data_IF_737105117988
#
_entry.id   IF_737105117988
#
_cell.length_a   1.000
_cell.length_b   1.000
_cell.length_c   1.000
_cell.angle_alpha   90.00
_cell.angle_beta   90.00
_cell.angle_gamma   90.00
#
_symmetry.space_group_name_H-M   'P 1'
#
loop_
_entity.id
_entity.type
_entity.pdbx_description
1 polymer ?
#
# COMPACT_ATOMS: atom_id res chain seq x y z
N UNK A 1 -32.39 14.37 16.72
CA UNK A 1 -31.22 13.43 16.68
C UNK A 1 -30.86 12.95 18.39
N UNK A 2 -31.58 11.57 18.63
CA UNK A 2 -31.77 11.16 19.41
C UNK A 2 -30.26 10.69 20.48
N UNK A 3 -29.69 11.05 21.63
CA UNK A 3 -28.16 10.57 22.45
C UNK A 3 -28.64 9.57 22.28
N UNK A 4 -27.45 8.96 22.00
CA UNK A 4 -27.31 7.13 22.23
C UNK A 4 -26.61 7.50 23.56
N UNK A 5 -27.56 6.69 24.61
CA UNK A 5 -26.70 6.46 25.76
C UNK A 5 -25.72 5.53 26.03
N UNK A 6 -24.58 5.95 26.48
CA UNK A 6 -23.63 5.32 26.60
C UNK A 6 -24.05 4.24 27.74
N UNK A 7 -24.02 3.24 27.52
CA UNK A 7 -24.21 2.00 28.48
C UNK A 7 -23.31 1.84 30.12
N UNK A 8 -24.39 1.85 31.42
CA UNK A 8 -24.07 2.02 32.07
C UNK A 8 -22.91 1.36 32.85
N UNK A 9 -22.42 0.05 32.46
CA UNK A 9 -21.25 -0.55 32.80
C UNK A 9 -19.55 0.15 32.25
N UNK A 10 -20.22 1.10 31.26
CA UNK A 10 -18.92 1.68 30.31
C UNK A 10 -18.56 2.87 31.06
N UNK A 11 -19.82 3.88 31.66
CA UNK A 11 -19.57 5.06 32.68
C UNK A 11 -19.01 4.46 33.74
N UNK A 12 -19.41 3.24 34.79
CA UNK A 12 -18.64 3.14 36.35
C UNK A 12 -16.96 3.10 35.76
N UNK A 13 -16.64 2.17 34.63
CA UNK A 13 -15.10 2.48 34.19
C UNK A 13 -14.27 3.50 34.07
N UNK A 14 -15.03 4.47 33.73
CA UNK A 14 -14.25 5.69 33.41
C UNK A 14 -14.72 6.81 34.63
N UNK A 15 -15.48 6.56 35.83
CA UNK A 15 -15.13 7.27 37.06
C UNK A 15 -14.41 7.30 37.73
N UNK A 16 -13.38 5.91 37.69
CA UNK A 16 -12.72 5.39 39.00
C UNK A 16 -11.43 5.73 38.03
N UNK A 17 -11.15 6.42 36.95
CA UNK A 17 -9.77 7.03 36.73
C UNK A 17 -9.82 8.31 36.60
N UNK A 18 -8.78 8.69 37.74
CA UNK A 18 -8.27 10.23 37.67
C UNK A 18 -8.08 10.43 36.52
N UNK A 19 -8.22 11.91 36.15
CA UNK A 19 -7.58 12.30 35.01
C UNK A 19 -6.27 12.10 35.16
N UNK A 20 -4.88 11.71 34.50
CA UNK A 20 -3.62 11.62 34.76
C UNK A 20 -3.40 13.39 35.54
N UNK A 21 -3.02 13.81 36.89
CA UNK A 21 -2.25 14.70 37.02
C UNK A 21 -1.36 14.74 36.16
N UNK A 22 -0.98 16.02 35.40
CA UNK A 22 0.16 16.23 34.59
C UNK A 22 1.85 15.51 35.23
N UNK A 23 1.76 14.64 35.06
CA UNK A 23 2.76 13.75 35.32
C UNK A 23 3.59 14.35 34.25
N UNK A 24 4.78 15.29 34.31
CA UNK A 24 5.92 15.48 33.83
C UNK A 24 6.29 14.40 32.95
N UNK A 25 6.08 14.33 31.80
CA UNK A 25 6.12 12.83 31.02
C UNK A 25 7.62 13.76 29.93
N UNK A 26 8.88 13.81 31.00
CA UNK A 26 9.99 13.88 29.77
C UNK A 26 9.84 13.37 28.46
N UNK A 27 9.90 14.30 27.07
CA UNK A 27 9.40 14.06 26.48
C UNK A 27 10.33 13.02 25.79
N UNK A 28 10.44 11.77 26.30
CA UNK A 28 11.06 10.87 25.24
C UNK A 28 10.70 11.06 23.81
N UNK A 29 12.10 10.78 22.92
CA UNK A 29 12.40 10.85 21.33
C UNK A 29 11.15 9.96 21.03
N UNK A 30 10.33 10.33 19.86
CA UNK A 30 9.40 9.89 19.37
C UNK A 30 10.15 8.68 18.48
N UNK A 31 9.63 7.10 18.99
CA UNK A 31 9.98 6.18 17.89
C UNK A 31 9.97 6.29 16.51
N UNK A 32 10.97 5.86 15.86
CA UNK A 32 10.82 6.61 14.11
C UNK A 32 9.62 5.81 13.77
N UNK A 33 9.35 4.66 13.73
CA UNK A 33 8.36 4.24 13.28
C UNK A 33 6.76 4.66 14.16
N UNK A 34 6.47 5.13 15.06
CA UNK A 34 5.50 5.76 15.34
C UNK A 34 4.64 7.10 14.79
N UNK A 35 3.46 7.18 14.77
CA UNK A 35 2.93 8.06 13.80
C UNK A 35 3.56 9.56 14.47
N UNK A 36 3.95 10.34 13.75
CA UNK A 36 4.18 12.04 14.37
C UNK A 36 3.90 12.54 15.52
N UNK A 37 2.30 12.51 15.47
CA UNK A 37 1.31 12.96 16.58
C UNK A 37 0.89 12.00 18.06
N UNK A 38 1.55 10.80 17.93
CA UNK A 38 0.87 9.84 19.05
C UNK A 38 1.58 9.82 19.99
N UNK A 39 2.71 10.92 20.12
CA UNK A 39 3.29 11.29 21.86
C UNK A 39 2.20 12.54 22.13
N UNK A 40 0.85 13.19 21.44
CA UNK A 40 0.54 14.35 21.79
C UNK A 40 -0.65 13.59 22.77
N UNK A 41 -1.03 14.82 23.90
CA UNK A 41 -2.46 14.12 24.61
C UNK A 41 -3.49 13.95 23.82
N UNK A 42 -4.52 13.21 24.07
CA UNK A 42 -5.65 12.67 23.71
C UNK A 42 -6.49 14.12 23.53
N UNK A 43 -7.08 13.84 22.32
CA UNK A 43 -7.92 15.64 21.90
C UNK A 43 -9.55 15.02 21.45
N UNK A 44 -10.51 15.11 22.52
CA UNK A 44 -11.74 14.35 22.60
C UNK A 44 -11.99 14.62 20.97
N UNK A 45 -12.05 16.01 20.15
CA UNK A 45 -12.38 16.62 19.14
C UNK A 45 -12.02 16.08 17.92
N UNK A 46 -10.77 15.78 18.20
CA UNK A 46 -9.95 15.34 16.92
C UNK A 46 -10.99 13.75 16.88
N UNK A 47 -11.00 13.30 18.17
CA UNK A 47 -11.65 11.48 18.12
C UNK A 47 -12.86 11.71 17.26
N UNK A 48 -13.94 12.08 17.69
CA UNK A 48 -15.33 12.70 17.22
C UNK A 48 -14.86 13.27 15.65
N UNK A 49 -14.11 14.25 15.31
CA UNK A 49 -13.84 14.31 13.99
C UNK A 49 -12.41 14.17 13.24
N UNK A 50 -12.13 13.18 13.11
CA UNK A 50 -11.06 12.73 12.68
C UNK A 50 -10.69 13.96 11.48
N UNK A 51 -9.09 14.23 11.46
CA UNK A 51 -8.70 14.52 10.21
C UNK A 51 -8.65 13.46 9.21
N UNK A 52 -8.04 13.95 7.64
CA UNK A 52 -8.05 13.10 7.11
C UNK A 52 -6.77 11.58 7.17
N UNK A 53 -5.64 12.34 7.77
CA UNK A 53 -4.81 11.28 8.19
C UNK A 53 -5.19 9.90 9.30
N UNK A 54 -6.59 10.11 9.62
CA UNK A 54 -6.98 9.24 10.41
C UNK A 54 -8.57 8.32 9.90
N UNK A 55 -8.34 8.86 8.55
CA UNK A 55 -9.93 8.42 7.91
C UNK A 55 -9.38 7.38 6.73
N UNK A 56 -10.49 6.50 6.25
CA UNK A 56 -10.29 5.28 5.53
C UNK A 56 -9.57 5.54 4.07
N UNK A 57 -8.54 5.01 3.77
CA UNK A 57 -7.70 4.96 3.00
C UNK A 57 -7.62 4.03 1.96
N UNK A 58 -9.01 4.13 0.57
CA UNK A 58 -8.89 2.86 -0.14
C UNK A 58 -7.94 2.61 -1.22
N UNK A 59 -7.79 1.45 -2.01
CA UNK A 59 -7.12 1.28 -3.07
C UNK A 59 -8.25 1.62 -4.19
N UNK A 60 -7.45 2.23 -4.76
CA UNK A 60 -8.43 3.02 -5.98
C UNK A 60 -7.65 2.19 -7.57
N UNK A 61 -8.27 1.05 -7.69
CA UNK A 61 -7.97 0.13 -8.83
C UNK A 61 -8.08 1.18 -10.26
N UNK A 62 -6.98 1.63 -10.89
CA UNK A 62 -7.09 1.78 -12.10
C UNK A 62 -6.52 1.11 -13.04
N UNK A 63 -7.36 0.90 -14.08
CA UNK A 63 -7.69 0.00 -14.92
C UNK A 63 -7.76 0.66 -16.71
N UNK A 64 -7.99 -0.12 -17.79
CA UNK A 64 -8.57 0.58 -19.02
C UNK A 64 -8.01 2.21 -19.45
N UNK A 65 -8.35 2.51 -20.20
CA UNK A 65 -8.21 4.30 -20.81
C UNK A 65 -8.18 4.83 -19.47
N UNK A 66 -7.78 6.26 -19.04
CA UNK A 66 -8.11 6.68 -17.89
C UNK A 66 -8.56 8.11 -18.71
N UNK A 67 -9.55 8.54 -17.84
CA UNK A 67 -10.46 9.60 -18.23
C UNK A 67 -10.39 11.11 -16.69
N UNK A 68 -9.82 11.90 -17.47
CA UNK A 68 -9.72 12.90 -16.21
C UNK A 68 -10.57 12.98 -15.27
N UNK A 69 -11.49 13.47 -16.25
CA UNK A 69 -12.89 14.16 -15.71
C UNK A 69 -13.97 13.05 -15.08
N UNK A 70 -13.64 11.81 -15.31
CA UNK A 70 -14.39 10.72 -14.60
C UNK A 70 -13.23 10.44 -13.02
N UNK A 71 -11.75 10.79 -13.20
CA UNK A 71 -11.15 10.48 -12.09
C UNK A 71 -11.26 11.25 -11.24
N UNK A 72 -11.23 12.81 -11.33
CA UNK A 72 -11.67 13.94 -10.33
C UNK A 72 -13.31 13.65 -9.83
N UNK A 73 -14.24 13.48 -10.63
CA UNK A 73 -15.52 12.45 -9.97
C UNK A 73 -15.71 11.62 -9.20
N UNK A 74 -14.78 10.77 -9.30
CA UNK A 74 -14.55 9.58 -8.38
C UNK A 74 -13.93 10.35 -7.21
N UNK A 75 -12.85 10.68 -6.97
CA UNK A 75 -12.27 11.51 -6.11
C UNK A 75 -13.56 12.51 -5.10
N UNK A 76 -14.57 13.22 -6.04
CA UNK A 76 -15.65 13.62 -5.38
C UNK A 76 -16.32 13.28 -4.27
N UNK A 77 -16.77 11.75 -5.25
CA UNK A 77 -17.47 10.49 -4.43
C UNK A 77 -17.09 9.97 -3.13
N UNK A 78 -15.10 10.35 -2.88
CA UNK A 78 -14.42 9.55 -1.78
C UNK A 78 -14.45 10.78 -1.13
N UNK A 79 -14.22 12.01 -1.01
CA UNK A 79 -15.05 13.10 -0.38
C UNK A 79 -15.89 13.50 0.42
N UNK A 80 -17.11 13.06 -0.24
CA UNK A 80 -18.44 12.66 -0.25
C UNK A 80 -18.87 11.32 0.92
N UNK A 81 -18.39 10.41 0.76
CA UNK A 81 -18.09 9.27 1.72
C UNK A 81 -17.28 9.55 3.00
N UNK A 82 -16.29 10.38 3.26
CA UNK A 82 -15.38 11.07 4.16
C UNK A 82 -14.31 10.23 4.60
N UNK A 83 -14.00 9.62 3.26
CA UNK A 83 -12.63 9.16 3.17
C UNK A 83 -11.58 10.62 3.19
N UNK A 84 -10.35 9.82 4.19
CA UNK A 84 -9.62 11.02 3.89
C UNK A 84 -8.04 10.99 3.36
N UNK A 85 -8.00 9.47 2.15
CA UNK A 85 -7.14 9.27 1.25
C UNK A 85 -7.25 8.24 0.33
N UNK A 86 -6.38 8.19 -0.77
CA UNK A 86 -6.43 7.04 -1.67
C UNK A 86 -5.11 6.71 -2.36
N UNK A 87 -5.14 5.23 -2.38
CA UNK A 87 -4.11 4.88 -3.21
C UNK A 87 -4.12 4.35 -4.66
N UNK A 88 -4.05 5.43 -5.51
CA UNK A 88 -3.90 4.72 -6.82
C UNK A 88 -3.06 3.83 -7.12
N UNK A 89 -3.75 2.57 -7.80
CA UNK A 89 -3.31 1.38 -7.60
C UNK A 89 -3.43 0.93 -9.03
N UNK A 90 -2.52 0.96 -9.81
CA UNK A 90 -2.24 -0.04 -11.30
C UNK A 90 -2.98 -1.47 -11.34
N UNK A 91 -4.06 -1.84 -12.31
CA UNK A 91 -4.20 -2.75 -12.23
C UNK A 91 -4.26 -3.56 -13.83
N UNK A 92 -4.16 -4.76 -14.39
CA UNK A 92 -4.43 -5.63 -15.10
C UNK A 92 -5.32 -4.85 -16.35
N UNK A 93 -4.92 -4.35 -17.39
CA UNK A 93 -6.04 -3.29 -18.40
C UNK A 93 -5.53 -2.37 -18.51
N UNK A 94 -4.83 -1.58 -17.83
CA UNK A 94 -4.17 -0.28 -17.76
C UNK A 94 -3.95 0.47 -19.42
N UNK A 95 -4.39 0.97 -20.70
CA UNK A 95 -4.54 1.49 -21.58
C UNK A 95 -3.41 2.39 -22.22
N UNK A 96 -2.47 2.74 -21.01
CA UNK A 96 -1.55 4.47 -21.00
C UNK A 96 -0.47 3.57 -20.63
N UNK A 97 0.87 4.32 -20.60
CA UNK A 97 2.27 3.65 -19.99
C UNK A 97 1.97 3.75 -18.82
N UNK A 98 2.19 3.16 -18.30
CA UNK A 98 2.93 3.27 -16.63
C UNK A 98 4.17 3.88 -16.27
N UNK A 99 4.14 4.80 -15.67
CA UNK A 99 4.78 6.11 -15.39
C UNK A 99 5.50 6.54 -16.44
N UNK A 100 4.78 6.94 -17.90
CA UNK A 100 5.12 7.26 -18.89
C UNK A 100 4.11 9.11 -18.39
N UNK A 101 4.45 10.10 -19.82
CA UNK A 101 4.11 11.33 -19.52
C UNK A 101 2.24 11.20 -19.26
N UNK A 102 1.43 10.77 -20.17
CA UNK A 102 -0.23 10.74 -19.84
C UNK A 102 -0.46 9.67 -18.30
N UNK A 103 0.34 9.07 -18.15
CA UNK A 103 -0.07 8.89 -16.95
C UNK A 103 0.59 9.75 -15.24
N UNK A 104 1.46 10.35 -15.71
CA UNK A 104 2.01 11.17 -14.35
C UNK A 104 1.42 12.69 -14.82
N UNK A 105 0.58 12.87 -15.76
CA UNK A 105 -0.49 14.01 -15.61
C UNK A 105 -1.66 13.53 -15.55
N UNK A 106 -2.33 12.13 -15.60
CA UNK A 106 -3.32 11.91 -14.46
C UNK A 106 -3.05 12.06 -12.78
N UNK A 107 -1.80 11.40 -12.67
CA UNK A 107 -1.37 11.16 -11.01
C UNK A 107 -1.54 13.18 -10.59
N UNK A 108 -0.98 14.03 -11.19
CA UNK A 108 -0.80 15.41 -10.88
C UNK A 108 -2.67 16.01 -10.90
N UNK A 109 -3.19 15.74 -11.81
CA UNK A 109 -4.60 16.03 -11.72
C UNK A 109 -5.26 15.65 -10.45
N UNK A 110 -5.22 14.25 -10.46
CA UNK A 110 -5.55 13.64 -8.73
C UNK A 110 -5.22 14.39 -7.18
N UNK A 111 -3.60 14.25 -7.58
CA UNK A 111 -2.91 15.02 -6.47
C UNK A 111 -3.76 16.31 -6.07
N UNK A 112 -3.21 17.32 -7.11
CA UNK A 112 -4.13 18.69 -7.32
C UNK A 112 -5.40 18.86 -6.88
N UNK A 113 -6.25 18.01 -7.40
CA UNK A 113 -7.31 18.12 -6.84
C UNK A 113 -8.27 17.33 -5.37
N UNK A 114 -7.58 16.33 -5.00
CA UNK A 114 -7.69 16.36 -3.96
C UNK A 114 -7.22 16.77 -2.52
N UNK A 115 -6.21 17.65 -2.60
CA UNK A 115 -5.95 18.77 -1.74
C UNK A 115 -7.00 19.87 -1.57
N UNK A 116 -7.80 19.91 -2.78
CA UNK A 116 -9.01 20.62 -2.77
C UNK A 116 -9.78 20.33 -1.79
N UNK A 117 -9.97 19.19 -1.59
CA UNK A 117 -11.03 18.25 -0.69
C UNK A 117 -10.38 18.18 0.64
N UNK A 118 -9.30 18.29 1.11
CA UNK A 118 -8.40 18.51 1.88
C UNK A 118 -7.85 16.57 2.31
N UNK A 119 -7.97 16.16 0.59
CA UNK A 119 -7.48 14.22 0.98
C UNK A 119 -5.99 14.44 1.06
N UNK A 120 -5.87 13.15 0.65
CA UNK A 120 -4.45 12.80 0.32
C UNK A 120 -3.96 11.86 -0.56
N UNK A 121 -3.47 11.96 -1.18
CA UNK A 121 -3.24 11.11 -2.57
C UNK A 121 -2.08 10.12 -2.38
N UNK A 122 -2.42 9.03 -2.79
CA UNK A 122 -0.58 8.31 -2.70
C UNK A 122 -0.93 7.14 -3.74
N UNK A 123 0.67 7.84 -4.07
CA UNK A 123 0.79 6.66 -5.74
C UNK A 123 1.11 5.56 -5.13
N UNK A 124 0.86 4.46 -5.67
CA UNK A 124 1.28 3.04 -4.94
C UNK A 124 2.99 2.90 -6.34
N UNK A 125 4.00 2.43 -6.06
CA UNK A 125 4.81 2.97 -7.11
C UNK A 125 5.20 1.04 -7.73
N UNK A 126 5.00 0.53 -7.91
CA UNK A 126 4.56 -0.85 -8.65
C UNK A 126 3.07 -1.07 -9.72
N UNK A 127 3.73 -1.48 -11.45
CA UNK A 127 2.77 -1.99 -11.63
C UNK A 127 1.74 -2.99 -11.18
N UNK A 128 0.94 -3.37 -10.59
CA UNK A 128 0.50 -4.38 -10.28
C UNK A 128 1.33 -5.44 -9.53
N UNK A 129 0.77 -6.71 -8.81
CA UNK A 129 1.30 -7.09 -7.61
C UNK A 129 2.19 -8.46 -8.79
N UNK A 130 3.52 -9.16 -7.98
CA UNK A 130 3.92 -8.10 -7.02
C UNK A 130 4.72 -6.84 -7.23
N UNK A 131 5.23 -6.34 -5.61
CA UNK A 131 5.98 -4.94 -5.87
C UNK A 131 7.29 -5.16 -5.69
N UNK A 132 8.49 -4.52 -6.31
CA UNK A 132 9.25 -4.68 -6.48
C UNK A 132 9.99 -4.19 -7.52
N UNK A 133 9.17 -4.51 -8.95
CA UNK A 133 9.89 -4.43 -9.94
C UNK A 133 9.20 -2.82 -10.84
N UNK A 134 8.67 -2.21 -10.61
CA UNK A 134 8.13 -1.18 -10.93
C UNK A 134 7.50 -1.55 -12.73
N UNK A 135 6.61 -2.45 -12.66
CA UNK A 135 6.29 -3.14 -13.78
C UNK A 135 7.45 -3.40 -15.26
N UNK A 136 8.22 -4.47 -13.87
CA UNK A 136 9.47 -5.26 -14.73
C UNK A 136 10.58 -3.72 -15.42
N UNK A 137 10.93 -2.48 -15.22
CA UNK A 137 11.32 -1.67 -15.43
C UNK A 137 12.70 -1.27 -14.68
N UNK A 138 12.56 -1.78 -13.06
CA UNK A 138 13.36 -2.09 -12.95
C UNK A 138 14.72 -3.46 -12.64
N UNK A 139 13.92 -4.56 -13.50
CA UNK A 139 14.48 -5.54 -13.71
C UNK A 139 15.14 -5.48 -15.13
N UNK A 140 14.75 -4.99 -16.41
CA UNK A 140 14.91 -4.31 -17.47
C UNK A 140 16.00 -3.78 -17.57
N UNK A 141 16.21 -2.18 -16.14
CA UNK A 141 17.60 -1.61 -16.43
C UNK A 141 18.78 -2.47 -15.87
N UNK A 142 18.47 -3.26 -14.47
CA UNK A 142 18.79 -4.08 -13.19
C UNK A 142 18.68 -5.02 -13.54
N UNK A 143 19.14 -5.93 -14.35
CA UNK A 143 19.04 -7.41 -14.23
C UNK A 143 19.38 -7.80 -13.18
N UNK A 144 20.37 -7.40 -12.74
CA UNK A 144 20.90 -8.50 -11.04
C UNK A 144 20.53 -8.07 -10.09
N UNK A 145 19.07 -7.28 -9.92
CA UNK A 145 17.93 -6.99 -8.74
C UNK A 145 16.95 -7.85 -8.74
N UNK A 146 16.68 -8.83 -9.90
CA UNK A 146 15.77 -9.71 -9.89
C UNK A 146 15.31 -10.48 -8.81
N UNK A 147 14.75 -11.12 -8.29
CA UNK A 147 14.24 -11.96 -7.43
C UNK A 147 14.99 -13.52 -7.68
N UNK A 148 15.89 -13.92 -6.90
CA UNK A 148 16.30 -15.25 -6.43
C UNK A 148 16.07 -16.18 -6.15
N UNK A 149 15.52 -17.28 -6.16
CA UNK A 149 15.50 -18.82 -5.61
C UNK A 149 16.53 -19.99 -6.08
N UNK A 150 16.38 -20.63 -4.79
CA UNK A 150 17.43 -21.98 -5.19
C UNK A 150 16.31 -23.08 -5.53
N UNK A 151 16.81 -23.93 -6.53
CA UNK A 151 16.14 -24.81 -7.54
C UNK A 151 17.02 -25.91 -6.92
N UNK A 152 15.75 -26.39 -5.99
CA UNK A 152 16.48 -28.23 -5.86
C UNK A 152 15.44 -29.60 -6.93
N UNK A 153 16.40 -29.35 -8.26
CA UNK A 153 15.43 -30.77 -8.83
C UNK A 153 17.04 -32.32 -9.27
N UNK A 154 15.84 -32.96 -9.97
CA UNK A 154 16.62 -34.11 -10.36
C UNK A 154 16.75 -33.84 -12.03
N UNK A 155 16.04 -32.52 -12.70
CA UNK A 155 16.10 -32.88 -13.31
C UNK A 155 17.21 -31.89 -14.28
N UNK A 156 18.38 -32.16 -15.45
CA UNK A 156 19.20 -31.50 -15.60
C UNK A 156 18.44 -30.34 -16.52
N UNK A 157 19.15 -28.89 -16.85
CA UNK A 157 18.51 -27.79 -17.57
C UNK A 157 18.46 -28.84 -19.09
N UNK A 158 18.00 -28.31 -20.19
CA UNK A 158 17.15 -28.46 -21.39
C UNK A 158 16.43 -29.92 -20.89
N UNK A 159 16.00 -30.60 -20.05
CA UNK A 159 15.33 -31.58 -19.81
C UNK A 159 13.88 -31.67 -19.60
N UNK A 160 13.23 -30.73 -18.96
CA UNK A 160 12.05 -30.91 -19.07
C UNK A 160 11.58 -29.22 -19.24
N UNK A 161 10.23 -29.15 -19.79
CA UNK A 161 10.09 -27.76 -20.20
C UNK A 161 9.99 -26.52 -19.02
N UNK A 162 10.41 -25.48 -19.47
CA UNK A 162 9.92 -24.08 -18.75
C UNK A 162 8.54 -23.92 -18.70
N UNK A 163 8.47 -24.20 -17.23
CA UNK A 163 6.69 -23.67 -17.24
C UNK A 163 6.12 -22.54 -17.72
N UNK A 164 4.75 -21.97 -17.59
CA UNK A 164 4.21 -21.01 -17.88
C UNK A 164 4.61 -19.20 -17.31
N UNK A 165 6.14 -19.02 -17.37
CA UNK A 165 6.52 -17.58 -17.19
C UNK A 165 6.84 -17.78 -15.24
N UNK A 166 6.88 -16.45 -15.25
CA UNK A 166 6.39 -15.90 -13.82
C UNK A 166 5.24 -15.95 -13.14
N UNK A 167 4.37 -17.10 -12.41
CA UNK A 167 2.95 -16.60 -12.09
C UNK A 167 2.59 -15.27 -11.21
N UNK A 168 1.13 -14.90 -11.47
CA UNK A 168 0.95 -13.78 -10.43
C UNK A 168 0.49 -14.39 -8.91
N UNK A 169 1.18 -15.31 -8.36
CA UNK A 169 1.49 -15.34 -6.90
C UNK A 169 2.91 -15.22 -6.06
N UNK A 170 4.00 -14.99 -7.19
CA UNK A 170 5.07 -14.58 -7.16
C UNK A 170 6.00 -16.16 -6.66
N UNK A 171 5.85 -17.33 -7.10
CA UNK A 171 5.89 -18.51 -7.04
C UNK A 171 7.10 -18.77 -7.62
N UNK A 172 7.82 -18.89 -6.91
CA UNK A 172 9.70 -19.11 -7.90
C UNK A 172 9.20 -19.96 -8.90
N UNK A 173 9.61 -20.23 -10.30
CA UNK A 173 9.79 -20.62 -11.40
C UNK A 173 11.06 -21.30 -11.90
N UNK A 174 10.53 -22.26 -12.83
CA UNK A 174 12.30 -23.13 -13.31
C UNK A 174 12.49 -22.11 -14.60
N UNK A 175 13.86 -21.44 -14.91
CA UNK A 175 13.91 -20.14 -15.72
C UNK A 175 15.12 -20.77 -15.99
N UNK A 176 15.69 -22.05 -16.22
CA UNK A 176 17.08 -21.85 -16.63
C UNK A 176 18.78 -21.15 -16.49
N UNK A 177 18.36 -20.36 -16.09
CA UNK A 177 19.18 -18.75 -15.98
C UNK A 177 19.93 -18.81 -14.83
N UNK A 178 20.24 -19.59 -14.11
CA UNK A 178 21.04 -19.63 -12.63
C UNK A 178 21.97 -20.55 -13.08
N UNK A 179 22.88 -20.43 -11.79
CA UNK A 179 23.89 -21.24 -11.92
C UNK A 179 24.28 -22.41 -11.10
N UNK A 180 24.85 -23.75 -11.32
CA UNK A 180 24.49 -24.96 -10.60
C UNK A 180 25.71 -24.87 -9.46
N UNK A 181 25.06 -24.59 -8.25
CA UNK A 181 25.95 -24.93 -6.75
C UNK A 181 26.13 -25.98 -6.14
N UNK A 182 25.64 -27.26 -6.39
CA UNK A 182 26.11 -28.70 -5.94
C UNK A 182 24.84 -29.68 -6.45
N UNK A 183 25.63 -30.54 -6.39
CA UNK A 183 24.85 -32.09 -6.88
C UNK A 183 25.26 -32.51 -5.35
N UNK A 184 24.10 -33.89 -5.90
CA UNK A 184 23.98 -34.94 -4.20
C UNK A 184 23.44 -36.33 -5.41
N UNK A 185 24.31 -37.22 -4.71
CA UNK A 185 23.63 -38.48 -5.10
C UNK A 185 23.15 -39.01 -4.01
N UNK A 186 22.15 -39.83 -4.59
CA UNK A 186 21.63 -41.05 -3.31
C UNK A 186 22.22 -42.12 -2.59
N UNK A 187 22.97 -41.81 -1.76
CA UNK A 187 23.50 -43.55 -1.39
C UNK A 187 22.52 -44.28 -0.90
N UNK A 188 22.43 -45.22 -1.57
CA UNK A 188 21.48 -46.38 -1.26
C UNK A 188 22.10 -47.48 -0.36
#
# INVERSE_FOLDING_TARGET
MDYVSIPSFISKTLQGRSQPQDRNIASKSPHPLSYPKSSLRYNPQLFKNPSSEYRGCPFWAWNTKLDKDQLLRQIDYFAEMELGRFHTHVRTGLDIEYMGTEFMDMIRACVDYAETKQMLACLYDDDRWPSGAAGGKVIEKYPEHKGKHLLFTPHPYGTVPLGEGAPSSARASRSENGHLIARYDRVG
#
